data_IF_566194623627
#
_entry.id   IF_566194623627
#
_cell.length_a   1.000
_cell.length_b   1.000
_cell.length_c   1.000
_cell.angle_alpha   90.00
_cell.angle_beta   90.00
_cell.angle_gamma   90.00
#
_symmetry.space_group_name_H-M   'P 1'
#
loop_
_entity.id
_entity.type
_entity.pdbx_description
1 polymer ?
#
# COMPACT_ATOMS: atom_id res chain seq x y z
N UNK A 1 -42.89 -24.10 -16.11
CA UNK A 1 -41.86 -23.78 -16.29
C UNK A 1 -41.22 -22.09 -15.42
N UNK A 2 -42.57 -21.21 -15.66
CA UNK A 2 -42.15 -20.19 -15.10
C UNK A 2 -42.29 -20.07 -13.61
N UNK A 3 -42.83 -21.08 -12.69
CA UNK A 3 -42.59 -21.38 -11.32
C UNK A 3 -41.27 -21.36 -10.46
N UNK A 4 -40.89 -22.61 -11.41
CA UNK A 4 -39.13 -22.99 -11.21
C UNK A 4 -37.97 -21.79 -11.20
N UNK A 5 -38.53 -20.90 -12.79
CA UNK A 5 -37.68 -19.89 -12.75
C UNK A 5 -37.99 -18.49 -11.26
N UNK A 6 -39.02 -18.76 -11.38
CA UNK A 6 -39.19 -17.77 -10.14
C UNK A 6 -38.84 -18.08 -8.68
N UNK A 7 -38.72 -19.16 -8.78
CA UNK A 7 -37.74 -19.89 -7.42
C UNK A 7 -36.35 -19.49 -7.55
N UNK A 8 -35.50 -19.58 -8.41
CA UNK A 8 -34.47 -19.97 -8.54
C UNK A 8 -33.78 -18.43 -8.59
N UNK A 9 -34.87 -16.87 -9.24
CA UNK A 9 -34.90 -15.98 -9.12
C UNK A 9 -34.53 -15.09 -7.89
N UNK A 10 -35.84 -15.97 -6.46
CA UNK A 10 -35.72 -15.55 -5.22
C UNK A 10 -34.61 -15.78 -4.90
N UNK A 11 -34.25 -16.96 -4.64
CA UNK A 11 -33.00 -17.82 -4.26
C UNK A 11 -31.65 -17.19 -4.66
N UNK A 12 -31.87 -16.41 -5.49
CA UNK A 12 -29.95 -15.73 -6.15
C UNK A 12 -30.40 -14.33 -5.72
N UNK A 13 -31.28 -13.47 -5.08
CA UNK A 13 -31.69 -12.29 -4.50
C UNK A 13 -31.63 -12.33 -2.83
N UNK A 14 -31.95 -13.88 -2.21
CA UNK A 14 -31.99 -13.64 -1.12
C UNK A 14 -30.35 -14.36 -0.70
N UNK A 15 -29.99 -15.12 -1.90
CA UNK A 15 -27.99 -15.28 -1.61
C UNK A 15 -27.61 -14.38 -1.75
N UNK A 16 -27.98 -13.30 -2.35
CA UNK A 16 -26.65 -11.91 -2.50
C UNK A 16 -27.20 -10.95 -1.50
N UNK A 17 -28.47 -10.79 -0.95
CA UNK A 17 -28.87 -10.69 -0.14
C UNK A 17 -27.81 -10.63 0.90
N UNK A 18 -27.72 -11.86 1.28
CA UNK A 18 -26.94 -12.89 2.38
C UNK A 18 -25.88 -12.52 2.33
N UNK A 19 -24.70 -12.95 1.11
CA UNK A 19 -23.78 -12.21 0.90
C UNK A 19 -23.37 -11.14 1.24
N UNK A 20 -23.90 -9.98 0.85
CA UNK A 20 -23.82 -8.36 0.88
C UNK A 20 -24.27 -8.14 2.39
N UNK A 21 -25.07 -8.77 3.42
CA UNK A 21 -25.36 -8.79 4.72
C UNK A 21 -23.88 -9.50 5.05
N UNK A 22 -23.48 -10.54 4.65
CA UNK A 22 -22.11 -10.78 5.51
C UNK A 22 -20.83 -9.84 5.55
N UNK A 23 -20.98 -9.11 3.85
CA UNK A 23 -19.63 -8.24 3.76
C UNK A 23 -20.24 -7.22 4.14
N UNK A 24 -21.05 -7.12 4.51
CA UNK A 24 -21.20 -5.78 5.46
C UNK A 24 -21.19 -6.14 7.19
N UNK A 25 -21.13 -7.27 7.55
CA UNK A 25 -21.45 -7.77 9.20
C UNK A 25 -19.69 -7.75 9.08
N UNK A 26 -18.78 -8.37 8.12
CA UNK A 26 -17.99 -8.35 8.08
C UNK A 26 -17.30 -6.53 8.04
N UNK A 27 -17.86 -5.77 7.66
CA UNK A 27 -17.66 -4.84 7.96
C UNK A 27 -17.82 -3.82 9.20
N UNK A 28 -18.47 -4.11 9.75
CA UNK A 28 -18.65 -4.16 11.53
C UNK A 28 -17.46 -4.26 12.44
N UNK A 29 -16.79 -3.26 13.16
CA UNK A 29 -15.96 -3.53 13.84
C UNK A 29 -14.62 -3.43 13.28
N UNK A 30 -13.98 -1.92 13.42
CA UNK A 30 -12.75 -1.81 13.58
C UNK A 30 -12.65 -0.74 14.39
N UNK A 31 -12.86 -0.32 15.83
CA UNK A 31 -12.89 0.70 16.63
C UNK A 31 -11.65 1.10 16.85
N UNK A 32 -10.38 0.63 16.49
CA UNK A 32 -9.27 0.98 16.08
C UNK A 32 -8.08 2.36 15.53
N UNK A 33 -8.85 2.26 14.53
CA UNK A 33 -8.52 2.98 13.52
C UNK A 33 -8.14 4.36 13.38
N UNK A 34 -8.96 5.13 14.25
CA UNK A 34 -9.09 6.82 15.51
C UNK A 34 -7.28 6.53 15.68
N UNK A 35 -6.53 5.91 16.37
CA UNK A 35 -5.62 6.18 17.21
C UNK A 35 -4.31 6.00 16.46
N UNK A 36 -4.62 5.57 15.01
CA UNK A 36 -3.49 5.41 14.76
C UNK A 36 -2.75 6.21 13.65
N UNK A 37 -3.33 7.09 13.19
CA UNK A 37 -2.60 8.30 12.62
C UNK A 37 -2.41 10.02 13.63
N UNK A 38 -1.71 9.31 14.65
CA UNK A 38 -1.31 10.70 15.48
C UNK A 38 -0.92 11.96 14.44
N UNK A 39 -1.46 13.36 14.51
CA UNK A 39 -1.20 14.19 13.61
C UNK A 39 0.30 14.88 13.67
N UNK A 40 1.25 14.54 12.97
CA UNK A 40 2.78 14.68 12.40
C UNK A 40 3.41 13.47 12.47
N UNK A 41 2.82 12.41 12.60
CA UNK A 41 3.40 11.03 12.53
C UNK A 41 4.43 10.89 11.13
N UNK A 42 5.80 10.38 11.56
CA UNK A 42 7.07 10.36 10.18
C UNK A 42 6.51 9.18 9.50
N UNK A 43 6.03 8.75 8.31
CA UNK A 43 5.68 8.03 7.65
C UNK A 43 6.70 7.86 6.55
N UNK A 44 7.19 6.30 6.75
CA UNK A 44 8.14 5.99 5.66
C UNK A 44 7.16 5.09 4.60
N UNK A 45 7.22 5.53 3.63
CA UNK A 45 6.60 4.69 2.32
C UNK A 45 7.97 3.86 1.55
N UNK A 46 7.95 2.64 1.36
CA UNK A 46 8.69 1.69 0.85
C UNK A 46 8.13 1.21 -0.45
N UNK A 47 9.10 1.65 -1.48
CA UNK A 47 8.79 0.42 -2.94
C UNK A 47 10.32 0.09 -3.53
N UNK A 48 9.76 -0.68 -4.35
CA UNK A 48 10.89 -1.64 -4.30
C UNK A 48 11.12 -0.61 -6.36
N UNK A 49 10.22 0.12 -6.98
CA UNK A 49 11.14 0.75 -8.41
C UNK A 49 10.65 1.61 -8.46
N UNK A 50 10.94 2.88 -9.67
CA UNK A 50 10.32 4.07 -9.30
C UNK A 50 9.38 4.15 -10.88
N UNK A 51 8.50 4.51 -10.03
CA UNK A 51 6.48 4.74 -10.66
C UNK A 51 5.99 4.23 -9.92
N UNK A 52 6.50 3.19 -8.50
CA UNK A 52 5.13 2.78 -7.68
C UNK A 52 4.66 3.68 -7.11
N UNK A 53 5.55 4.85 -6.75
CA UNK A 53 4.62 5.86 -5.95
C UNK A 53 3.68 6.53 -6.30
N UNK A 54 3.75 6.72 -7.81
CA UNK A 54 2.77 7.42 -8.47
C UNK A 54 1.30 6.56 -9.29
N UNK A 55 2.04 5.13 -9.38
CA UNK A 55 0.64 4.35 -9.68
C UNK A 55 0.12 3.83 -8.85
N UNK A 56 0.51 3.14 -7.44
CA UNK A 56 0.18 2.66 -6.95
C UNK A 56 -0.20 3.34 -5.25
N UNK A 57 0.49 4.43 -4.80
CA UNK A 57 0.72 4.69 -3.58
C UNK A 57 0.16 6.03 -3.60
N UNK A 58 -0.21 7.16 -4.92
CA UNK A 58 -0.04 8.35 -5.05
C UNK A 58 -1.44 9.18 -4.19
N UNK A 59 -2.87 8.00 -4.07
CA UNK A 59 -3.47 8.52 -2.76
C UNK A 59 -3.51 8.82 -1.61
N UNK A 60 -3.05 8.00 -0.97
CA UNK A 60 -2.16 7.37 0.24
C UNK A 60 -0.95 8.49 0.71
N UNK A 61 -0.07 9.08 -0.53
CA UNK A 61 1.12 9.67 0.15
C UNK A 61 -0.09 11.25 -0.06
N UNK A 62 -0.29 11.40 -0.67
CA UNK A 62 -1.38 13.08 -0.87
C UNK A 62 -2.35 13.26 0.62
N UNK A 63 -2.57 11.84 0.52
CA UNK A 63 -3.54 11.99 2.09
C UNK A 63 -2.66 12.02 3.37
N UNK A 64 -1.52 11.78 3.63
CA UNK A 64 -0.82 11.48 4.65
C UNK A 64 -0.26 13.00 4.45
N UNK A 65 0.53 13.57 3.68
CA UNK A 65 0.80 15.11 3.30
C UNK A 65 -0.52 16.19 3.99
N UNK A 66 -1.85 15.93 3.37
CA UNK A 66 -2.74 17.05 3.75
C UNK A 66 -3.34 16.67 5.40
N UNK A 67 -2.96 15.69 5.92
CA UNK A 67 -2.84 15.13 7.38
C UNK A 67 -1.90 15.36 8.07
N UNK A 68 -0.73 16.14 7.49
CA UNK A 68 0.53 17.29 7.95
C UNK A 68 1.49 16.09 8.57
N UNK A 69 1.34 14.92 8.34
CA UNK A 69 2.67 13.72 8.66
C UNK A 69 3.91 14.27 7.54
N UNK A 70 5.04 13.66 7.93
CA UNK A 70 6.23 13.92 7.62
C UNK A 70 5.94 12.91 6.59
N UNK A 71 6.22 12.86 5.20
CA UNK A 71 6.55 11.82 4.48
C UNK A 71 8.26 11.34 3.86
N UNK A 72 8.08 10.55 3.82
CA UNK A 72 9.48 10.28 3.73
C UNK A 72 9.68 8.62 2.50
N UNK A 73 10.45 8.60 1.42
CA UNK A 73 10.40 7.44 0.29
C UNK A 73 11.94 6.74 0.43
N UNK A 74 11.30 5.69 0.66
CA UNK A 74 12.70 4.83 0.44
C UNK A 74 12.37 3.78 -0.83
N UNK A 75 12.81 3.75 -1.62
CA UNK A 75 13.02 2.75 -3.15
C UNK A 75 14.16 2.23 -3.41
N UNK A 76 13.85 0.89 -2.95
CA UNK A 76 14.94 -0.50 -3.50
C UNK A 76 15.93 -0.77 -4.61
N UNK A 77 15.86 -0.09 -5.84
CA UNK A 77 16.25 -0.48 -6.66
C UNK A 77 16.03 1.26 -7.82
N UNK A 78 17.36 1.59 -8.38
CA UNK A 78 16.87 2.24 -9.40
C UNK A 78 16.51 2.27 -10.81
N UNK A 79 15.31 1.20 -10.75
CA UNK A 79 14.68 0.47 -11.87
C UNK A 79 15.04 0.17 -12.91
N UNK A 80 16.81 0.15 -13.21
CA UNK A 80 17.26 -0.15 -14.28
C UNK A 80 17.53 -1.48 -14.99
N UNK A 81 16.37 -2.29 -15.08
CA UNK A 81 15.99 -3.29 -15.99
C UNK A 81 16.62 -2.81 -17.42
N UNK A 82 15.62 -1.57 -18.14
CA UNK A 82 15.86 -1.54 -19.25
C UNK A 82 17.46 -0.32 -19.46
N UNK A 83 18.41 -0.25 -18.48
CA UNK A 83 19.46 0.93 -18.74
C UNK A 83 19.04 2.14 -18.71
N UNK A 84 17.95 2.13 -17.93
CA UNK A 84 17.72 3.96 -17.87
C UNK A 84 17.31 4.14 -16.13
N UNK A 85 17.77 3.59 -15.52
CA UNK A 85 18.17 3.79 -14.11
C UNK A 85 18.37 5.49 -13.62
N UNK A 86 19.44 5.64 -14.41
CA UNK A 86 19.56 7.74 -14.30
C UNK A 86 18.17 8.12 -14.49
N UNK A 87 17.53 7.89 -15.70
CA UNK A 87 16.48 9.13 -15.86
C UNK A 87 15.59 8.35 -15.12
N UNK A 88 15.10 7.53 -14.84
CA UNK A 88 13.95 7.08 -13.58
C UNK A 88 14.34 7.37 -12.50
N UNK A 89 15.63 7.51 -11.52
CA UNK A 89 15.82 7.87 -10.41
C UNK A 89 15.46 9.80 -10.55
N UNK A 90 16.00 10.40 -11.76
CA UNK A 90 15.01 12.15 -11.91
C UNK A 90 13.72 11.52 -12.01
N UNK A 91 12.81 11.12 -12.42
CA UNK A 91 11.34 10.47 -12.73
C UNK A 91 11.03 10.57 -11.51
N UNK A 92 11.18 9.95 -10.15
CA UNK A 92 11.10 9.48 -9.24
C UNK A 92 10.94 10.85 -8.63
N UNK A 93 11.92 11.37 -8.52
CA UNK A 93 12.68 13.06 -7.89
C UNK A 93 11.79 13.77 -8.14
N UNK A 94 11.31 13.82 -9.02
CA UNK A 94 10.02 14.54 -9.90
C UNK A 94 8.72 14.60 -9.30
N UNK A 95 8.22 13.07 -9.42
CA UNK A 95 7.01 12.35 -9.15
C UNK A 95 6.74 13.04 -7.67
N UNK A 96 7.90 12.56 -7.31
CA UNK A 96 7.79 12.78 -5.40
C UNK A 96 7.65 14.24 -5.05
N UNK A 97 8.50 15.08 -5.25
CA UNK A 97 8.13 17.03 -5.01
C UNK A 97 6.61 16.91 -5.95
N UNK A 98 5.79 16.59 -7.13
CA UNK A 98 4.50 17.00 -7.34
C UNK A 98 3.31 16.18 -6.04
N UNK A 99 4.18 14.99 -5.49
CA UNK A 99 3.32 14.52 -4.36
C UNK A 99 3.33 14.69 -2.96
N UNK A 100 4.12 16.05 -2.62
CA UNK A 100 4.64 16.65 -1.97
C UNK A 100 5.40 16.11 -1.00
N UNK A 101 6.47 15.39 -1.72
CA UNK A 101 7.63 14.58 -0.31
C UNK A 101 8.72 15.54 -1.31
N UNK A 102 9.70 16.13 -0.50
CA UNK A 102 11.09 16.60 -0.66
C UNK A 102 11.90 15.92 -1.14
N UNK A 103 13.07 16.06 -2.21
CA UNK A 103 13.75 15.16 -2.30
C UNK A 103 15.28 14.92 -1.38
N UNK A 104 14.75 16.04 -0.46
CA UNK A 104 15.79 15.35 0.73
C UNK A 104 15.34 14.03 1.86
N UNK A 105 14.10 14.07 1.56
CA UNK A 105 13.40 12.32 2.17
C UNK A 105 13.68 11.29 1.14
N UNK A 106 14.19 11.38 0.22
CA UNK A 106 13.83 10.57 -1.19
C UNK A 106 14.94 9.91 -1.07
N UNK A 107 15.24 8.73 -0.36
CA UNK A 107 16.42 8.06 -0.76
C UNK A 107 16.05 6.55 -1.88
N UNK A 108 16.78 6.70 -2.41
CA UNK A 108 17.02 6.04 -4.01
C UNK A 108 18.46 4.94 -3.90
N UNK A 109 18.26 3.26 -3.36
CA UNK A 109 19.40 2.92 -3.61
C UNK A 109 19.62 1.85 -4.57
N UNK A 110 20.59 2.31 -5.03
CA UNK A 110 21.65 1.74 -6.17
C UNK A 110 22.59 0.69 -5.80
N UNK A 111 22.33 -0.45 -5.33
CA UNK A 111 23.38 -1.30 -5.49
C UNK A 111 23.06 -2.74 -6.05
N UNK A 112 23.97 -3.08 -6.58
CA UNK A 112 23.94 -4.97 -7.09
C UNK A 112 22.92 -5.62 -6.13
N UNK A 113 23.12 -5.84 -5.19
CA UNK A 113 21.78 -6.40 -4.02
C UNK A 113 20.77 -6.72 -4.28
N UNK A 114 20.28 -5.35 -5.27
CA UNK A 114 19.20 -5.02 -5.38
C UNK A 114 18.59 -4.70 -6.54
N UNK A 115 19.04 -5.75 -8.27
CA UNK A 115 18.55 -5.48 -8.89
C UNK A 115 17.66 -5.92 -9.76
N UNK A 116 17.10 -4.64 -10.11
CA UNK A 116 15.93 -4.54 -11.00
C UNK A 116 15.81 -5.67 -12.23
N UNK A 117 15.83 -6.71 -11.39
CA UNK A 117 15.56 -7.92 -12.68
C UNK A 117 14.43 -9.17 -12.04
N UNK A 118 13.15 -9.28 -12.64
CA UNK A 118 12.37 -9.96 -12.40
C UNK A 118 13.04 -11.89 -12.24
N UNK A 119 13.78 -12.23 -12.56
CA UNK A 119 14.54 -13.48 -12.47
C UNK A 119 15.24 -13.38 -11.14
N UNK A 120 15.72 -12.69 -10.49
CA UNK A 120 16.36 -12.76 -9.13
C UNK A 120 15.41 -12.38 -7.89
N UNK A 121 15.40 -13.44 -6.82
CA UNK A 121 15.03 -12.97 -6.15
C UNK A 121 16.11 -12.13 -5.00
N UNK A 122 15.39 -11.08 -4.03
CA UNK A 122 16.27 -10.28 -3.48
C UNK A 122 16.45 -11.15 -1.61
N UNK A 123 17.97 -10.85 -1.49
CA UNK A 123 17.37 -11.10 -0.07
C UNK A 123 16.74 -10.71 0.86
N UNK A 124 15.75 -11.25 1.69
CA UNK A 124 15.10 -10.64 2.94
C UNK A 124 15.36 -10.88 4.04
N UNK A 125 16.66 -11.10 4.50
CA UNK A 125 17.19 -10.46 5.63
C UNK A 125 18.05 -9.38 5.16
N UNK A 126 18.65 -9.23 4.00
CA UNK A 126 19.62 -7.49 3.80
C UNK A 126 18.72 -6.54 3.45
N UNK A 127 17.28 -6.87 2.35
CA UNK A 127 16.14 -5.98 2.20
C UNK A 127 15.84 -5.22 4.34
N UNK A 128 15.14 -6.40 4.83
CA UNK A 128 15.02 -6.14 6.19
C UNK A 128 16.22 -5.56 7.13
N UNK A 129 17.08 -5.86 7.36
CA UNK A 129 18.88 -4.81 7.62
C UNK A 129 18.33 -3.77 7.26
N UNK A 130 18.59 -3.52 5.59
CA UNK A 130 18.44 -1.88 5.01
C UNK A 130 17.33 -0.79 5.69
N UNK A 131 15.86 -1.79 5.73
CA UNK A 131 14.87 -0.94 6.13
C UNK A 131 15.00 -0.71 7.50
N UNK A 132 14.99 -1.49 8.42
CA UNK A 132 15.41 -1.65 9.33
C UNK A 132 16.73 -0.22 10.51
N UNK A 133 17.19 -0.04 9.36
CA UNK A 133 18.33 0.87 9.60
C UNK A 133 18.25 2.16 9.32
N UNK A 134 17.22 2.23 8.33
CA UNK A 134 16.41 3.60 7.65
C UNK A 134 15.10 3.79 8.84
N UNK A 135 14.61 3.23 9.26
CA UNK A 135 13.59 3.43 10.53
C UNK A 135 13.94 3.53 11.67
N UNK A 136 15.19 3.70 12.09
CA UNK A 136 16.05 3.59 13.32
C UNK A 136 16.26 5.57 12.53
N UNK A 137 17.36 5.45 11.99
CA UNK A 137 18.37 6.55 11.35
C UNK A 137 16.96 8.09 11.50
N UNK A 138 15.91 7.02 10.70
CA UNK A 138 14.44 8.25 10.42
C UNK A 138 14.01 8.80 11.50
N UNK A 139 13.86 8.09 12.51
CA UNK A 139 12.57 8.40 13.59
C UNK A 139 11.29 7.76 13.07
N UNK A 140 11.47 6.70 12.50
CA UNK A 140 9.99 6.43 11.64
C UNK A 140 9.01 5.61 12.64
N UNK A 141 7.33 5.96 12.74
CA UNK A 141 6.74 5.40 13.69
C UNK A 141 5.27 5.33 12.54
N UNK A 142 5.54 5.04 11.10
CA UNK A 142 4.80 4.85 10.28
C UNK A 142 5.15 3.92 9.18
N UNK A 143 5.47 2.92 8.89
CA UNK A 143 5.84 2.17 7.72
C UNK A 143 4.43 1.79 6.51
N UNK A 144 4.50 2.39 4.82
CA UNK A 144 3.47 2.07 4.11
C UNK A 144 4.14 1.42 3.13
N UNK A 145 3.77 0.37 3.02
CA UNK A 145 4.73 -0.92 1.59
C UNK A 145 3.34 -1.43 1.01
N UNK A 146 4.08 -2.69 0.39
CA UNK A 146 3.19 -3.99 -0.57
C UNK A 146 2.73 -4.88 0.47
N UNK A 147 1.44 -5.48 0.39
CA UNK A 147 1.38 -6.80 0.77
C UNK A 147 1.99 -8.14 0.57
N UNK A 148 1.67 -9.14 0.80
CA UNK A 148 1.89 -10.54 0.59
C UNK A 148 1.66 -10.72 -1.01
N UNK A 149 0.68 -10.43 -2.12
CA UNK A 149 0.60 -10.35 -3.12
C UNK A 149 1.31 -9.54 -4.21
N UNK A 150 1.86 -8.47 -3.34
CA UNK A 150 2.74 -7.51 -4.00
C UNK A 150 1.89 -6.85 -5.26
N UNK A 151 1.44 -6.79 -5.53
CA UNK A 151 -0.15 -6.54 -6.87
C UNK A 151 -0.49 -7.54 -7.55
N UNK A 152 0.36 -7.62 -8.13
CA UNK A 152 0.46 -8.55 -9.31
C UNK A 152 0.89 -10.02 -8.99
N UNK A 153 1.63 -9.79 -7.97
CA UNK A 153 2.71 -11.29 -7.30
C UNK A 153 4.48 -10.84 -8.09
N UNK A 154 4.93 -9.21 -8.23
CA UNK A 154 5.68 -8.81 -8.76
C UNK A 154 6.79 -9.47 -7.24
N UNK A 155 7.95 -10.23 -7.67
CA UNK A 155 8.82 -10.71 -6.95
C UNK A 155 9.43 -9.77 -5.73
N UNK A 156 10.09 -8.57 -6.49
CA UNK A 156 10.51 -7.07 -5.57
C UNK A 156 9.58 -7.09 -4.40
N UNK A 157 8.24 -6.59 -4.75
CA UNK A 157 7.21 -6.15 -4.34
C UNK A 157 7.00 -7.13 -3.06
N UNK A 158 7.00 -8.42 -3.29
CA UNK A 158 6.77 -9.21 -2.41
C UNK A 158 7.84 -9.68 -1.17
N UNK A 159 9.47 -9.07 -1.94
CA UNK A 159 10.79 -9.48 -0.84
C UNK A 159 10.44 -8.36 0.27
N UNK A 160 10.05 -6.94 -0.34
CA UNK A 160 9.45 -5.80 0.46
C UNK A 160 8.69 -6.12 1.66
N UNK A 161 7.37 -6.77 1.76
CA UNK A 161 6.59 -7.33 2.59
C UNK A 161 7.09 -8.36 3.36
N UNK A 162 7.87 -9.22 2.61
CA UNK A 162 8.27 -10.59 3.26
C UNK A 162 9.51 -10.01 4.67
N UNK A 163 10.37 -8.97 4.40
CA UNK A 163 11.25 -8.08 4.93
C UNK A 163 10.49 -7.73 6.26
N UNK A 164 9.61 -6.37 5.68
CA UNK A 164 8.55 -6.13 6.92
C UNK A 164 7.92 -7.38 8.04
N UNK A 165 7.08 -7.99 7.30
CA UNK A 165 7.07 -9.50 7.77
C UNK A 165 7.61 -9.79 8.96
N UNK A 166 8.96 -10.14 8.41
CA UNK A 166 10.51 -10.87 9.60
C UNK A 166 10.51 -9.72 10.58
N UNK A 167 10.83 -8.43 10.34
CA UNK A 167 11.23 -7.58 11.39
C UNK A 167 10.13 -7.77 12.21
N UNK A 168 8.58 -7.30 11.79
CA UNK A 168 7.68 -8.05 13.26
C UNK A 168 7.68 -8.60 13.79
N UNK A 169 7.89 -9.93 13.16
CA UNK A 169 7.93 -11.22 14.57
C UNK A 169 9.05 -11.44 15.02
N UNK A 170 10.23 -10.74 14.21
CA UNK A 170 11.20 -11.06 15.17
C UNK A 170 11.14 -9.76 16.19
N UNK A 171 10.06 -9.11 16.40
CA UNK A 171 10.11 -8.08 17.27
C UNK A 171 11.02 -6.69 17.04
N UNK A 172 11.30 -6.26 16.00
CA UNK A 172 12.76 -5.88 15.44
C UNK A 172 12.18 -4.21 15.40
N UNK A 173 10.70 -4.48 14.97
CA UNK A 173 10.34 -2.67 14.96
C UNK A 173 10.19 -1.70 16.04
N UNK A 174 11.00 -0.63 15.95
CA UNK A 174 10.45 0.69 17.09
C UNK A 174 8.74 0.35 17.88
N UNK A 175 9.25 0.23 19.19
CA UNK A 175 7.79 0.64 20.19
C UNK A 175 6.80 1.96 19.09
N UNK A 176 5.95 1.21 19.17
CA UNK A 176 5.25 2.46 18.29
C UNK A 176 5.19 2.60 17.00
N UNK A 177 5.66 1.83 16.45
CA UNK A 177 5.85 1.65 14.68
C UNK A 177 4.75 1.21 14.21
N UNK A 178 3.57 1.74 13.24
CA UNK A 178 2.87 1.06 12.64
C UNK A 178 3.30 0.48 11.47
N UNK A 179 2.38 -0.36 10.56
CA UNK A 179 2.48 -0.64 9.15
C UNK A 179 1.31 -0.76 8.72
N UNK A 180 1.55 -0.38 7.34
CA UNK A 180 0.18 -0.81 6.70
C UNK A 180 0.76 -1.19 5.35
N UNK A 181 -0.26 -2.14 4.84
CA UNK A 181 -0.15 -2.59 3.33
C UNK A 181 -0.61 -2.34 2.56
N UNK A 182 -0.72 -2.30 1.21
CA UNK A 182 -1.65 -2.08 0.00
C UNK A 182 -2.18 -2.96 0.13
N UNK A 183 -3.19 -3.59 -0.23
CA UNK A 183 -3.98 -4.52 -0.57
C UNK A 183 -4.10 -4.87 -1.67
N UNK A 184 -3.57 -6.40 -2.04
CA UNK A 184 -3.75 -6.65 -3.84
C UNK A 184 -5.02 -7.27 -4.04
N UNK A 185 -5.45 -6.96 -4.97
CA UNK A 185 -6.74 -6.95 -5.71
C UNK A 185 -7.03 -7.75 -6.66
N UNK A 186 -7.67 -9.29 -6.23
CA UNK A 186 -8.09 -10.20 -7.38
C UNK A 186 -7.99 -9.57 -8.57
N UNK A 187 -7.24 -10.33 -9.61
CA UNK A 187 -7.22 -10.14 -10.86
C UNK A 187 -8.59 -10.11 -11.37
N UNK A 188 -9.52 -11.05 -11.26
CA UNK A 188 -10.86 -10.94 -12.26
C UNK A 188 -11.89 -9.72 -11.33
N UNK A 189 -11.47 -8.97 -9.89
CA UNK A 189 -12.10 -7.69 -10.07
C UNK A 189 -11.83 -6.22 -10.80
N UNK A 190 -10.00 -6.39 -11.26
CA UNK A 190 -9.59 -5.63 -11.85
C UNK A 190 -10.11 -5.19 -13.64
N UNK A 191 -10.84 -6.16 -13.96
CA UNK A 191 -11.21 -6.11 -15.45
C UNK A 191 -12.79 -5.54 -15.52
N UNK A 192 -13.61 -6.29 -14.28
CA UNK A 192 -14.96 -6.22 -15.06
C UNK A 192 -15.95 -5.44 -13.92
N UNK A 193 -14.97 -3.96 -13.97
CA UNK A 193 -15.58 -3.21 -12.85
C UNK A 193 -15.29 -1.93 -14.16
N UNK A 194 -16.61 -1.10 -14.65
CA UNK A 194 -16.09 -0.17 -15.10
C UNK A 194 -15.01 1.33 -13.69
N UNK A 195 -14.34 2.37 -14.28
CA UNK A 195 -13.93 2.86 -13.75
C UNK A 195 -15.28 3.70 -12.97
N UNK A 196 -15.42 3.92 -11.54
CA UNK A 196 -16.48 4.34 -11.27
C UNK A 196 -16.46 5.59 -11.79
N UNK A 197 -17.41 6.71 -12.28
CA UNK A 197 -17.58 7.82 -12.58
C UNK A 197 -17.39 8.78 -11.43
N UNK A 198 -16.33 9.71 -11.26
CA UNK A 198 -16.07 10.79 -10.32
C UNK A 198 -17.04 11.87 -10.48
N UNK A 199 -18.27 12.04 -9.55
CA UNK A 199 -19.03 12.53 -9.21
C UNK A 199 -18.93 13.68 -9.41
N UNK A 200 -19.13 14.88 -10.14
CA UNK A 200 -18.93 16.28 -10.80
C UNK A 200 -19.68 16.99 -9.45
N UNK A 201 -18.80 17.90 -8.36
CA UNK A 201 -19.25 19.06 -7.46
C UNK A 201 -20.40 19.91 -7.10
N UNK A 202 -20.26 20.32 -5.70
CA UNK A 202 -19.74 20.20 -4.75
C UNK A 202 -21.31 20.84 -3.62
N UNK A 203 -21.06 21.11 -2.22
CA UNK A 203 -19.97 20.46 -0.90
C UNK A 203 -21.30 20.26 -0.14
N UNK A 204 -20.30 20.01 1.21
CA UNK A 204 -19.24 20.45 2.20
C UNK A 204 -18.84 18.73 3.10
N UNK A 205 -17.99 18.66 2.71
CA UNK A 205 -16.87 18.13 4.36
C UNK A 205 -17.75 16.72 5.30
N UNK A 206 -17.70 15.83 4.41
CA UNK A 206 -17.34 14.43 5.39
C UNK A 206 -16.62 13.32 4.69
N UNK A 207 -16.85 13.48 2.99
CA UNK A 207 -17.34 12.16 2.53
C UNK A 207 -15.86 11.61 1.43
N UNK A 208 -15.09 12.15 1.88
CA UNK A 208 -14.04 11.63 0.80
C UNK A 208 -12.89 10.71 1.70
N UNK A 209 -13.09 10.60 2.89
CA UNK A 209 -12.56 9.88 3.88
C UNK A 209 -13.11 8.63 3.51
N UNK A 210 -14.12 7.88 3.48
CA UNK A 210 -14.81 7.06 3.52
C UNK A 210 -14.50 5.69 1.96
N UNK A 211 -13.90 6.19 1.20
CA UNK A 211 -13.22 5.71 -0.09
C UNK A 211 -12.14 4.75 0.08
N UNK A 212 -11.53 5.36 0.79
CA UNK A 212 -9.62 5.14 1.17
C UNK A 212 -9.36 4.28 2.34
N UNK A 213 -10.17 4.08 3.19
CA UNK A 213 -10.11 3.04 4.09
C UNK A 213 -9.82 1.92 4.08
N UNK A 214 -10.91 1.48 2.82
CA UNK A 214 -10.71 0.12 2.61
C UNK A 214 -9.76 -0.88 1.29
N UNK A 215 -8.61 -0.15 1.57
CA UNK A 215 -7.28 -0.87 0.41
C UNK A 215 -6.36 -0.62 1.01
N UNK A 216 -6.05 -0.33 2.41
CA UNK A 216 -4.94 -0.08 3.65
C UNK A 216 -5.41 -0.97 4.65
N UNK A 217 -4.69 -2.46 4.78
CA UNK A 217 -4.75 -3.49 5.72
C UNK A 217 -4.31 -3.24 6.78
N UNK A 218 -4.14 -3.14 7.99
CA UNK A 218 -2.98 -3.00 9.22
C UNK A 218 -2.71 -4.84 9.51
N UNK A 219 -1.68 -4.86 9.32
CA UNK A 219 -1.45 -6.41 9.49
C UNK A 219 -2.15 -6.68 10.86
N UNK A 220 -2.93 -7.88 10.62
CA UNK A 220 -3.63 -8.30 12.09
C UNK A 220 -3.15 -9.53 12.51
N UNK A 221 -1.96 -9.30 13.10
CA UNK A 221 -1.35 -11.11 13.12
C UNK A 221 -2.02 -11.72 14.77
N UNK A 222 -2.83 -13.00 14.75
CA UNK A 222 -3.53 -13.74 15.21
C UNK A 222 -1.35 -14.49 15.64
N UNK A 223 -1.69 -14.75 16.75
CA UNK A 223 -0.69 -15.63 17.63
C UNK A 223 0.14 -17.23 16.86
#
# INVERSE_FOLDING_TARGET
MEVEALLCVVVAVLACGLLWVWDSAGRMETPRQAGLLEVGSRALLVIAHPDDEAMFFAPTVLGLVRLKHQVSLLCFSAGNYYNQGEIRKKELLQSCDVLGIPSSCVMIIDNRDFPDNPGVQWDTELVASVLLQHIEVNDINLVVTFDAGGVSGHSNHVALYAAVRALHLEGKFPEGCSVLTLQSVNVLQSYVLPPQPAPLVPPPLRSVLQVHENQLTTISLKP
#
